data_IF_373539069389
#
_entry.id   IF_373539069389
#
_cell.length_a   1.000
_cell.length_b   1.000
_cell.length_c   1.000
_cell.angle_alpha   90.00
_cell.angle_beta   90.00
_cell.angle_gamma   90.00
#
_symmetry.space_group_name_H-M   'P 1'
#
loop_
_entity.id
_entity.type
_entity.pdbx_description
1 polymer ?
#
# COMPACT_ATOMS: atom_id res chain seq x y z
N UNK A 1 -5.08 7.57 -9.32
CA UNK A 1 -3.76 7.38 -9.08
C UNK A 1 -2.96 8.85 -7.72
N UNK A 2 -2.67 8.34 -6.73
CA UNK A 2 -2.00 9.37 -6.01
C UNK A 2 -0.65 8.67 -5.61
N UNK A 3 0.24 10.10 -5.90
CA UNK A 3 2.10 9.79 -5.42
C UNK A 3 2.03 10.83 -4.38
N UNK A 4 2.70 10.41 -3.45
CA UNK A 4 3.00 10.53 -2.28
C UNK A 4 4.37 10.78 -2.73
N UNK A 5 4.80 12.37 -2.67
CA UNK A 5 6.46 12.03 -2.71
C UNK A 5 7.23 12.18 -1.50
N UNK A 6 8.81 11.55 -1.73
CA UNK A 6 9.30 11.97 -0.90
C UNK A 6 10.12 12.67 -0.36
N UNK A 7 10.87 13.76 -1.63
CA UNK A 7 11.57 14.76 -1.52
C UNK A 7 11.02 16.14 -0.90
N UNK A 8 11.75 16.38 0.25
CA UNK A 8 11.31 17.61 1.01
C UNK A 8 11.30 18.71 -0.03
N UNK A 9 11.90 19.06 -1.02
CA UNK A 9 11.17 20.33 -1.60
C UNK A 9 10.30 20.06 -2.64
N UNK A 10 9.82 19.33 -2.55
CA UNK A 10 8.29 19.34 -2.89
C UNK A 10 6.99 19.14 -2.46
N UNK A 11 6.54 20.23 -2.69
CA UNK A 11 5.14 20.96 -2.22
C UNK A 11 4.12 19.77 -1.88
N UNK A 12 3.70 19.19 -1.02
CA UNK A 12 2.72 18.32 -0.45
C UNK A 12 3.62 17.10 -0.31
N UNK A 13 5.06 17.28 0.01
CA UNK A 13 5.98 15.72 0.73
C UNK A 13 5.09 15.61 1.71
N UNK A 14 5.21 14.11 1.85
CA UNK A 14 5.34 13.39 3.67
C UNK A 14 6.43 12.27 3.51
N UNK A 15 7.53 12.92 3.66
CA UNK A 15 8.71 12.15 3.75
C UNK A 15 8.96 11.08 4.96
N UNK A 16 9.24 10.04 5.02
CA UNK A 16 8.94 8.90 5.71
C UNK A 16 10.37 8.53 6.34
N UNK A 17 10.49 8.59 7.39
CA UNK A 17 12.04 8.35 8.14
C UNK A 17 12.26 6.87 7.74
N UNK A 18 13.85 7.11 7.67
CA UNK A 18 14.38 5.57 6.91
C UNK A 18 13.76 4.84 8.66
N UNK A 19 13.92 3.51 7.46
CA UNK A 19 14.08 2.58 8.43
C UNK A 19 14.52 1.95 9.18
N UNK A 20 14.71 1.57 10.86
CA UNK A 20 16.13 0.93 12.09
C UNK A 20 16.89 0.24 11.09
N UNK A 21 17.43 0.25 11.21
CA UNK A 21 18.49 -1.34 11.16
C UNK A 21 19.06 -1.51 11.91
N UNK A 22 18.73 -2.89 13.04
CA UNK A 22 18.98 -2.96 14.00
C UNK A 22 20.24 -4.22 13.70
N UNK A 23 20.63 -4.78 14.59
CA UNK A 23 21.71 -6.02 14.72
C UNK A 23 21.12 -7.33 13.71
N UNK A 24 20.47 -7.30 13.58
CA UNK A 24 19.46 -8.18 12.98
C UNK A 24 19.38 -7.91 11.41
N UNK A 25 19.72 -6.93 10.64
CA UNK A 25 18.85 -5.80 9.55
C UNK A 25 17.82 -4.63 9.39
N UNK A 26 17.04 -4.48 8.34
CA UNK A 26 16.43 -3.70 7.89
C UNK A 26 15.06 -3.82 8.55
N UNK A 27 14.28 -2.52 9.64
CA UNK A 27 13.27 -3.42 10.09
C UNK A 27 12.26 -2.42 9.48
N UNK A 28 11.03 -2.29 9.17
CA UNK A 28 9.27 -1.34 8.82
C UNK A 28 8.49 -2.48 9.12
N UNK A 29 7.40 -1.46 8.95
CA UNK A 29 6.17 -1.89 8.84
C UNK A 29 5.01 -0.88 7.93
N UNK A 30 4.37 -1.52 7.06
CA UNK A 30 3.30 -1.02 6.23
C UNK A 30 1.74 -1.20 7.06
N UNK A 31 0.93 -0.51 7.13
CA UNK A 31 -0.11 -1.10 7.42
C UNK A 31 -1.28 0.14 6.60
N UNK A 32 -2.18 -0.23 5.88
CA UNK A 32 -3.54 -0.05 5.27
C UNK A 32 -4.84 -0.96 5.22
N UNK A 33 -5.73 -0.25 5.21
CA UNK A 33 -6.89 -0.74 5.47
C UNK A 33 -7.41 -0.86 3.61
N UNK A 34 -8.06 -1.67 3.40
CA UNK A 34 -8.74 -1.85 2.36
C UNK A 34 -10.11 -2.55 2.02
N UNK A 35 -10.90 -2.12 1.02
CA UNK A 35 -12.52 -2.82 0.73
C UNK A 35 -12.36 -2.86 -0.52
N UNK A 36 -12.53 -4.03 -0.65
CA UNK A 36 -12.57 -4.43 -2.08
C UNK A 36 -14.00 -5.08 -3.10
N UNK A 37 -14.45 -4.46 -3.38
CA UNK A 37 -16.16 -4.33 -3.91
C UNK A 37 -15.95 -5.54 -5.21
N UNK A 38 -15.18 -5.40 -5.82
CA UNK A 38 -15.35 -6.57 -6.85
C UNK A 38 -13.73 -7.00 -7.52
N UNK A 39 -13.69 -8.36 -7.80
CA UNK A 39 -12.48 -8.48 -8.77
C UNK A 39 -12.98 -8.38 -10.36
N UNK A 40 -13.62 -7.67 -10.77
CA UNK A 40 -14.33 -7.18 -12.12
C UNK A 40 -12.95 -6.95 -13.09
N UNK A 41 -12.25 -7.51 -13.97
CA UNK A 41 -11.97 -7.00 -14.85
C UNK A 41 -11.47 -5.83 -15.93
N UNK A 42 -11.65 -5.20 -15.10
CA UNK A 42 -10.94 -3.60 -15.84
C UNK A 42 -9.53 -4.01 -16.79
N UNK A 43 -9.02 -5.09 -16.39
CA UNK A 43 -7.66 -5.23 -17.23
C UNK A 43 -7.73 -7.19 -16.93
N UNK A 44 -7.83 -7.50 -17.51
CA UNK A 44 -7.68 -9.51 -17.53
C UNK A 44 -6.46 -9.27 -17.45
N UNK A 45 -6.14 -10.00 -16.51
CA UNK A 45 -4.80 -11.15 -16.74
C UNK A 45 -3.32 -9.76 -15.61
N UNK A 46 -4.06 -9.02 -15.05
CA UNK A 46 -3.43 -7.92 -14.73
C UNK A 46 -3.25 -7.83 -13.17
N UNK A 47 -1.60 -7.78 -12.26
CA UNK A 47 -2.20 -7.02 -10.72
C UNK A 47 -2.54 -5.77 -11.13
N UNK A 48 -3.51 -5.77 -9.70
CA UNK A 48 -4.22 -4.62 -9.29
C UNK A 48 -3.48 -4.28 -8.42
N UNK A 49 -2.78 -2.61 -8.84
CA UNK A 49 -2.09 -2.03 -7.37
C UNK A 49 -3.31 -1.76 -6.42
N UNK A 50 -2.45 -1.71 -5.50
CA UNK A 50 -3.18 -1.34 -4.08
C UNK A 50 -2.16 0.07 -3.56
N UNK A 51 -1.13 -0.37 -3.11
CA UNK A 51 0.09 0.69 -3.13
C UNK A 51 1.80 0.16 -3.77
N UNK A 52 2.73 0.61 -3.83
CA UNK A 52 4.07 0.02 -3.60
C UNK A 52 4.61 1.53 -3.22
N UNK A 53 6.09 1.32 -3.13
CA UNK A 53 7.12 2.06 -2.75
C UNK A 53 8.00 2.01 -3.90
N UNK A 54 8.37 2.99 -4.17
CA UNK A 54 9.52 2.70 -5.59
C UNK A 54 9.67 3.67 -6.29
N UNK A 55 10.27 3.67 -7.65
CA UNK A 55 10.38 4.50 -9.05
C UNK A 55 8.62 5.22 -9.48
N UNK A 56 9.03 6.01 -10.46
CA UNK A 56 7.96 6.26 -10.77
C UNK A 56 7.37 4.93 -11.42
N UNK A 57 5.72 5.10 -12.04
CA UNK A 57 5.10 4.42 -12.17
C UNK A 57 5.89 3.36 -13.81
N UNK A 58 6.53 2.27 -14.10
CA UNK A 58 6.68 1.77 -15.64
C UNK A 58 6.04 0.46 -15.58
N UNK A 59 5.34 0.06 -16.28
CA UNK A 59 4.44 -1.51 -16.86
C UNK A 59 4.46 -1.84 -18.16
N UNK A 60 5.48 -2.39 -18.08
CA UNK A 60 5.83 -3.05 -19.46
C UNK A 60 4.84 -3.77 -19.85
N UNK A 61 4.74 -4.36 -21.23
CA UNK A 61 3.70 -5.61 -21.63
C UNK A 61 4.07 -6.64 -21.04
N UNK A 62 5.43 -7.17 -20.36
CA UNK A 62 5.79 -8.61 -19.84
C UNK A 62 5.63 -8.08 -18.08
N UNK A 63 4.94 -7.31 -17.32
CA UNK A 63 4.86 -6.86 -16.59
C UNK A 63 3.78 -7.11 -15.68
N UNK A 64 2.91 -7.49 -16.44
CA UNK A 64 1.08 -7.85 -15.93
C UNK A 64 0.74 -6.86 -14.98
N UNK A 65 1.31 -5.76 -15.11
CA UNK A 65 0.99 -4.55 -14.19
C UNK A 65 1.54 -4.18 -12.71
N UNK A 66 2.69 -5.12 -12.54
CA UNK A 66 3.43 -5.04 -11.67
C UNK A 66 4.31 -3.78 -12.14
N UNK A 67 4.70 -2.87 -11.29
CA UNK A 67 5.71 -1.94 -11.13
C UNK A 67 6.92 -2.70 -11.75
N UNK A 68 8.07 -1.83 -12.28
CA UNK A 68 9.69 -2.19 -12.67
C UNK A 68 10.42 -1.04 -12.30
N UNK A 69 11.28 -1.09 -11.84
CA UNK A 69 12.19 -2.22 -11.49
C UNK A 69 11.62 -2.08 -9.45
N UNK A 70 11.29 -1.50 -9.19
CA UNK A 70 11.21 -1.50 -8.08
C UNK A 70 9.77 -1.55 -7.28
N UNK A 71 9.54 -2.46 -5.83
CA UNK A 71 8.38 -2.44 -5.27
C UNK A 71 9.68 -2.52 -3.82
N UNK A 72 9.50 -1.49 -2.70
CA UNK A 72 9.91 -1.95 -1.05
C UNK A 72 9.22 -1.38 -0.18
N UNK A 73 7.84 -2.18 0.11
CA UNK A 73 6.84 -3.21 -0.46
C UNK A 73 6.28 -2.62 -1.97
N UNK A 74 5.53 -3.68 -2.52
CA UNK A 74 4.62 -3.41 -3.28
C UNK A 74 3.35 -4.03 -3.02
N UNK A 75 2.09 -3.60 -2.91
CA UNK A 75 0.94 -5.23 -2.21
C UNK A 75 0.16 -4.47 -3.72
N UNK A 76 -0.96 -6.12 -4.16
CA UNK A 76 -1.17 -5.93 -5.16
C UNK A 76 -2.39 -6.92 -5.22
N UNK A 77 -3.42 -6.86 -5.76
CA UNK A 77 -4.58 -8.14 -6.31
C UNK A 77 -3.63 -8.87 -7.07
N UNK A 78 -3.93 -10.03 -6.96
CA UNK A 78 -3.33 -11.14 -8.43
C UNK A 78 -4.30 -11.33 -9.25
N UNK A 79 -4.07 -11.32 -10.16
CA UNK A 79 -4.91 -11.93 -11.52
C UNK A 79 -5.82 -12.64 -11.30
N UNK A 80 -6.79 -12.73 -11.89
CA UNK A 80 -7.75 -13.67 -11.67
C UNK A 80 -8.34 -14.79 -10.63
N UNK A 81 -7.70 -13.89 -9.37
CA UNK A 81 -8.16 -14.69 -8.17
C UNK A 81 -8.36 -13.61 -6.91
N UNK A 82 -8.95 -13.75 -5.92
CA UNK A 82 -8.92 -13.17 -4.54
C UNK A 82 -7.57 -13.31 -3.53
N UNK A 83 -6.78 -13.35 -4.33
CA UNK A 83 -5.13 -13.54 -3.44
C UNK A 83 -4.44 -12.05 -3.37
N UNK A 84 -4.05 -11.88 -2.47
CA UNK A 84 -3.09 -10.54 -2.35
C UNK A 84 -1.64 -11.26 -2.71
N UNK A 85 -0.91 -9.87 -2.89
CA UNK A 85 0.68 -10.55 -3.74
C UNK A 85 1.51 -9.53 -3.03
N UNK A 86 2.17 -9.58 -2.35
CA UNK A 86 3.01 -8.42 -1.95
C UNK A 86 4.17 -9.09 -2.27
N UNK A 87 5.15 -8.17 -3.34
CA UNK A 87 6.38 -8.08 -4.06
C UNK A 87 7.42 -7.36 -3.03
N UNK A 88 8.65 -8.03 -2.46
CA UNK A 88 9.52 -7.78 -1.97
C UNK A 88 11.11 -7.29 -3.01
N UNK A 89 11.68 -5.85 -3.31
CA UNK A 89 13.02 -6.23 -3.76
C UNK A 89 14.23 -6.93 -2.52
N UNK A 90 14.20 -7.80 -3.42
CA UNK A 90 15.78 -8.23 -2.53
C UNK A 90 17.35 -7.83 -3.03
N UNK A 91 18.19 -8.20 -2.39
CA UNK A 91 19.41 -8.56 -3.53
C UNK A 91 19.74 -9.71 -4.41
N UNK A 92 19.05 -10.86 -4.18
CA UNK A 92 18.87 -12.07 -4.85
C UNK A 92 18.05 -11.59 -6.05
N UNK A 93 16.78 -11.26 -5.73
CA UNK A 93 15.48 -11.43 -6.33
C UNK A 93 14.85 -9.87 -6.25
N UNK A 94 14.88 -9.55 -7.31
CA UNK A 94 14.20 -7.97 -7.83
C UNK A 94 12.58 -7.80 -7.78
N UNK A 95 11.95 -9.55 -7.77
CA UNK A 95 10.15 -9.43 -7.51
C UNK A 95 10.27 -10.80 -7.09
N UNK A 96 10.47 -10.66 -5.41
CA UNK A 96 10.37 -11.91 -4.77
C UNK A 96 8.87 -11.67 -4.13
N UNK A 97 8.17 -12.57 -4.78
CA UNK A 97 6.16 -12.47 -4.41
C UNK A 97 6.08 -13.56 -3.11
N UNK A 98 5.51 -12.77 -2.57
CA UNK A 98 4.59 -13.57 -0.98
C UNK A 98 2.99 -13.34 -1.30
N UNK A 99 2.46 -14.70 -1.90
CA UNK A 99 1.34 -14.60 -2.10
C UNK A 99 0.17 -14.84 -0.68
N UNK A 100 -0.74 -14.23 -0.19
CA UNK A 100 -1.94 -14.37 0.34
C UNK A 100 -3.21 -14.80 -0.43
N UNK A 101 -3.52 -15.81 0.14
CA UNK A 101 -4.76 -16.31 -0.42
C UNK A 101 -6.08 -15.95 0.34
N UNK A 102 -7.24 -16.07 -0.56
CA UNK A 102 -8.50 -15.78 0.15
C UNK A 102 -9.04 -14.72 1.17
N UNK A 103 -8.18 -13.10 0.35
CA UNK A 103 -8.80 -12.00 0.64
C UNK A 103 -10.39 -11.98 0.55
N UNK A 104 -10.89 -11.73 1.67
CA UNK A 104 -12.43 -11.49 1.59
C UNK A 104 -12.86 -10.15 0.81
N UNK A 105 -13.80 -10.23 -0.07
CA UNK A 105 -14.58 -9.10 -0.85
C UNK A 105 -15.67 -8.58 0.24
N UNK A 106 -15.93 -7.24 -0.16
CA UNK A 106 -17.11 -6.23 0.21
C UNK A 106 -16.76 -6.15 2.06
N UNK A 107 -15.55 -6.34 2.42
CA UNK A 107 -15.32 -6.07 3.81
C UNK A 107 -14.60 -5.28 4.17
N UNK A 108 -13.99 -4.65 5.19
CA UNK A 108 -12.59 -4.02 5.49
C UNK A 108 -11.85 -4.59 5.92
N UNK A 109 -10.74 -4.38 5.30
CA UNK A 109 -9.67 -5.20 5.88
C UNK A 109 -8.26 -4.85 6.06
N UNK A 110 -7.56 -5.25 7.15
CA UNK A 110 -6.47 -4.56 7.34
C UNK A 110 -5.09 -5.44 6.80
N UNK A 111 -4.26 -5.05 6.05
CA UNK A 111 -3.43 -5.72 5.97
C UNK A 111 -1.99 -5.35 6.50
N UNK A 112 -1.08 -5.56 7.08
CA UNK A 112 -0.23 -5.12 7.72
C UNK A 112 1.44 -5.76 6.47
N UNK A 113 2.11 -5.56 6.37
CA UNK A 113 3.53 -5.99 5.71
C UNK A 113 4.87 -5.97 6.87
N UNK A 114 5.30 -6.56 7.54
CA UNK A 114 6.00 -6.53 8.39
C UNK A 114 7.43 -6.47 8.03
N UNK A 115 8.21 -6.40 8.17
CA UNK A 115 9.73 -6.99 8.19
C UNK A 115 10.50 -6.68 8.88
N UNK A 116 11.33 -7.68 9.60
CA UNK A 116 12.44 -7.75 10.41
C UNK A 116 13.83 -8.94 9.99
N UNK A 117 15.04 -7.72 9.96
CA UNK A 117 15.41 -8.40 8.58
C UNK A 117 15.76 -8.92 7.54
N UNK A 118 15.83 -10.61 7.83
CA UNK A 118 14.63 -11.29 6.30
C UNK A 118 13.74 -12.34 6.31
N UNK A 119 12.99 -11.22 7.80
CA UNK A 119 11.50 -12.62 7.87
C UNK A 119 10.67 -11.04 7.35
N UNK A 120 9.62 -11.77 6.22
CA UNK A 120 8.60 -10.69 6.14
C UNK A 120 7.61 -11.40 6.71
N UNK A 121 6.40 -10.91 7.44
CA UNK A 121 4.99 -11.40 8.25
C UNK A 121 3.97 -10.64 7.18
N UNK A 122 2.80 -11.04 6.94
CA UNK A 122 2.11 -10.70 6.33
C UNK A 122 0.86 -10.78 7.25
N UNK A 123 -0.23 -10.13 7.90
CA UNK A 123 -0.96 -9.80 8.95
C UNK A 123 -2.16 -9.26 8.28
N UNK A 124 -3.11 -10.07 8.66
CA UNK A 124 -5.01 -9.97 8.19
C UNK A 124 -5.23 -9.86 9.15
N UNK A 125 -6.35 -8.73 9.44
CA UNK A 125 -6.91 -8.23 10.56
C UNK A 125 -5.68 -8.09 12.01
N UNK A 126 -5.00 -8.58 11.87
CA UNK A 126 -4.19 -8.30 13.10
C UNK A 126 -4.02 -9.90 13.19
N UNK A 127 -3.96 -11.02 12.41
CA UNK A 127 -3.60 -12.05 12.31
C UNK A 127 -2.70 -12.49 11.60
N UNK A 128 -1.65 -13.72 11.62
CA UNK A 128 -0.46 -13.76 10.82
C UNK A 128 -1.38 -14.88 9.63
N UNK A 129 -1.05 -13.78 8.73
CA UNK A 129 -1.21 -14.94 7.44
C UNK A 129 -0.51 -15.94 7.21
N UNK A 130 0.82 -15.48 6.48
CA UNK A 130 2.14 -15.83 5.94
C UNK A 130 3.10 -15.12 6.78
N UNK A 131 4.00 -16.02 7.05
CA UNK A 131 5.45 -16.02 7.42
C UNK A 131 6.63 -16.40 6.21
N UNK A 132 7.23 -15.42 5.61
CA UNK A 132 8.38 -15.53 4.47
C UNK A 132 9.68 -14.98 4.90
N UNK A 133 10.24 -16.15 5.02
CA UNK A 133 11.87 -16.13 4.85
C UNK A 133 12.34 -15.50 3.85
N UNK A 134 12.55 -14.36 3.33
CA UNK A 134 13.29 -13.66 2.00
C UNK A 134 14.44 -14.50 1.49
N UNK A 135 14.46 -14.66 0.35
CA UNK A 135 15.77 -15.13 -0.17
C UNK A 135 17.29 -14.68 0.00
N UNK A 136 17.25 -13.55 -0.07
CA UNK A 136 18.33 -12.49 0.74
C UNK A 136 17.84 -11.04 1.46
N UNK A 137 18.47 -10.15 1.98
CA UNK A 137 18.24 -9.04 2.45
C UNK A 137 17.62 -8.27 1.55
N UNK A 138 16.23 -7.42 1.94
CA UNK A 138 15.66 -6.73 1.61
C UNK A 138 16.64 -5.46 1.37
N UNK A 139 16.35 -4.92 -0.12
CA UNK A 139 16.91 -3.13 -0.40
C UNK A 139 15.97 -2.20 -0.12
N UNK A 140 16.85 -1.69 0.33
CA UNK A 140 16.33 -0.53 0.90
C UNK A 140 15.67 0.86 -0.19
N UNK A 141 14.50 1.03 -0.13
CA UNK A 141 13.84 2.48 -1.31
C UNK A 141 13.92 3.87 -1.09
N UNK A 142 14.31 4.38 -1.69
CA UNK A 142 14.27 6.06 -1.68
C UNK A 142 13.12 6.50 -2.15
N UNK A 143 12.66 5.46 -3.18
CA UNK A 143 11.41 6.20 -4.33
C UNK A 143 10.29 6.92 -3.75
N UNK A 144 9.18 7.29 -4.15
CA UNK A 144 8.32 8.00 -3.86
C UNK A 144 6.83 6.63 -3.30
N UNK A 145 5.77 6.97 -2.80
CA UNK A 145 4.70 6.30 -2.39
C UNK A 145 3.63 6.20 -3.18
N UNK A 146 3.31 4.95 -4.04
CA UNK A 146 2.26 5.21 -5.32
C UNK A 146 1.57 4.69 -5.02
N UNK A 147 0.00 4.88 -5.25
CA UNK A 147 -1.45 4.37 -4.74
C UNK A 147 -2.08 4.63 -5.45
N UNK A 148 -3.29 3.17 -5.78
CA UNK A 148 -3.70 2.72 -7.28
C UNK A 148 -3.23 3.01 -8.27
N UNK A 149 -1.92 2.86 -8.32
CA UNK A 149 -1.37 3.23 -9.77
C UNK A 149 -1.46 2.30 -10.79
N UNK A 150 -1.75 2.40 -12.22
CA UNK A 150 -2.06 1.29 -13.07
C UNK A 150 -3.68 1.25 -13.48
N UNK A 151 -4.26 2.34 -12.53
CA UNK A 151 -5.89 2.17 -12.70
C UNK A 151 -6.32 1.62 -11.31
N UNK A 152 -5.37 0.99 -10.75
CA UNK A 152 -6.00 0.55 -8.96
C UNK A 152 -6.58 -0.77 -8.84
N UNK A 153 -7.61 -1.14 -8.19
CA UNK A 153 -8.54 -1.62 -8.12
C UNK A 153 -10.02 -1.38 -7.95
N UNK A 154 -11.30 -1.82 -7.82
CA UNK A 154 -12.52 -1.81 -7.70
C UNK A 154 -12.87 -1.72 -6.14
N UNK A 155 -13.08 -0.55 -5.26
CA UNK A 155 -12.41 -0.32 -3.83
C UNK A 155 -12.51 0.42 -3.29
N UNK A 156 -12.17 0.81 -1.84
CA UNK A 156 -11.65 1.89 -1.10
C UNK A 156 -10.50 1.47 -0.48
N UNK A 157 -9.53 2.35 -0.08
CA UNK A 157 -8.38 2.56 0.82
C UNK A 157 -8.63 3.49 1.89
N UNK A 158 -7.96 3.37 3.00
CA UNK A 158 -8.16 3.36 3.82
C UNK A 158 -6.80 3.76 5.01
N UNK A 159 -6.74 4.27 5.60
CA UNK A 159 -5.52 4.73 6.62
C UNK A 159 -4.17 3.75 6.04
N UNK A 160 -3.44 4.30 5.13
CA UNK A 160 -2.24 3.91 4.80
C UNK A 160 -1.08 4.42 5.60
N UNK A 161 -0.53 3.54 6.60
CA UNK A 161 0.92 4.26 7.60
C UNK A 161 2.05 3.38 7.08
N UNK A 162 3.07 3.97 7.78
CA UNK A 162 4.20 3.71 7.59
C UNK A 162 5.20 3.58 9.09
N UNK A 163 5.54 2.68 9.70
CA UNK A 163 6.44 2.38 10.85
C UNK A 163 7.76 2.21 10.60
N UNK A 164 8.81 2.99 10.67
CA UNK A 164 10.23 2.64 10.73
C UNK A 164 11.08 1.45 11.33
N UNK A 165 9.91 0.52 11.99
CA UNK A 165 10.62 -0.46 12.94
C UNK A 165 9.57 -1.73 12.79
N UNK A 166 9.71 -2.95 12.94
CA UNK A 166 8.54 -3.66 13.52
C UNK A 166 7.55 -3.96 14.80
N UNK A 167 6.81 -3.72 13.91
CA UNK A 167 5.10 -3.25 15.31
C UNK A 167 5.53 -4.50 15.80
N UNK A 168 5.47 -4.70 17.13
CA UNK A 168 4.62 -5.68 18.55
C UNK A 168 3.58 -6.10 17.95
N UNK A 169 3.28 -7.29 18.73
CA UNK A 169 1.80 -7.83 18.47
C UNK A 169 0.74 -6.97 19.14
N UNK A 170 1.12 -6.32 20.21
CA UNK A 170 0.29 -5.19 20.84
C UNK A 170 -0.05 -4.21 20.27
N UNK A 171 0.84 -3.19 19.22
CA UNK A 171 0.63 -2.53 18.54
C UNK A 171 -0.19 -2.79 17.27
N UNK A 172 0.49 -4.20 16.86
CA UNK A 172 -0.85 -4.59 15.72
C UNK A 172 -2.43 -4.79 16.36
N UNK A 173 -2.60 -5.48 17.87
CA UNK A 173 -3.79 -5.39 17.69
C UNK A 173 -4.47 -3.78 18.21
N UNK A 174 -3.35 -2.99 18.29
CA UNK A 174 -4.28 -1.60 19.23
C UNK A 174 -4.83 -1.20 17.42
N UNK A 175 -3.69 -0.91 16.49
CA UNK A 175 -3.63 -0.39 15.37
C UNK A 175 -4.91 -1.09 14.64
N UNK A 176 -5.40 -2.63 14.79
CA UNK A 176 -6.54 -2.96 14.11
C UNK A 176 -7.96 -2.80 14.81
N UNK A 177 -7.75 -2.49 16.30
CA UNK A 177 -9.10 -2.26 16.73
C UNK A 177 -9.52 -0.44 16.81
N UNK A 178 -8.50 0.15 16.04
CA UNK A 178 -8.95 1.18 15.86
C UNK A 178 -9.75 1.64 14.66
N UNK A 179 -9.90 0.69 13.76
CA UNK A 179 -10.43 0.56 12.09
C UNK A 179 -10.27 1.28 11.28
N UNK A 180 -10.96 0.95 10.17
CA UNK A 180 -10.55 1.84 9.34
C UNK A 180 -11.22 3.77 9.53
N UNK A 181 -10.02 4.91 8.81
CA UNK A 181 -11.01 6.17 8.73
C UNK A 181 -11.33 6.08 7.85
N UNK A 182 -12.83 6.29 8.10
CA UNK A 182 -13.84 6.92 7.12
C UNK A 182 -14.32 8.04 6.81
N UNK A 183 -13.59 9.05 7.36
CA UNK A 183 -13.52 10.52 7.06
C UNK A 183 -13.07 10.56 5.43
N UNK A 184 -13.88 11.15 4.77
CA UNK A 184 -13.13 11.74 3.61
C UNK A 184 -12.26 12.99 3.52
N UNK A 185 -10.77 12.73 3.03
CA UNK A 185 -9.89 13.40 3.48
C UNK A 185 -10.49 14.85 2.52
N UNK A 186 -10.65 15.74 3.17
CA UNK A 186 -11.33 17.13 2.73
C UNK A 186 -10.49 17.96 2.09
N UNK A 187 -9.23 17.51 1.89
CA UNK A 187 -7.60 18.06 1.10
C UNK A 187 -7.91 17.85 -0.51
N UNK A 188 -8.58 16.68 -1.02
CA UNK A 188 -9.20 16.68 -2.25
C UNK A 188 -10.48 17.20 -2.37
N UNK A 189 -10.54 18.85 -2.74
CA UNK A 189 -10.89 19.92 -3.11
C UNK A 189 -11.79 19.55 -4.50
N UNK A 190 -12.11 18.91 -4.42
CA UNK A 190 -13.30 18.74 -6.21
C UNK A 190 -14.44 19.95 -5.83
N UNK A 191 -14.36 20.94 -5.98
CA UNK A 191 -14.89 22.41 -5.94
C UNK A 191 -16.20 21.88 -6.07
N UNK A 192 -17.19 21.88 -5.84
CA UNK A 192 -18.82 21.56 -5.95
C UNK A 192 -18.94 21.97 -7.44
N UNK A 193 -19.78 21.17 -8.25
CA UNK A 193 -20.64 21.84 -9.29
C UNK A 193 -21.23 22.95 -9.08
N UNK A 194 -20.30 24.13 -9.63
CA UNK A 194 -20.13 25.43 -10.38
C UNK A 194 -21.94 25.37 -10.20
N UNK A 195 -22.38 26.36 -9.01
CA UNK A 195 -24.24 26.43 -8.82
C UNK A 195 -24.65 25.51 -7.91
N UNK A 196 -23.90 24.70 -7.92
CA UNK A 196 -25.03 23.54 -6.57
C UNK A 196 -25.08 24.37 -5.55
N UNK A 197 -25.88 23.90 -4.73
CA UNK A 197 -26.55 24.68 -3.24
C UNK A 197 -25.04 24.48 -2.46
N UNK A 198 -24.17 23.84 -2.51
CA UNK A 198 -23.11 23.30 -1.68
C UNK A 198 -21.85 24.29 -2.23
N UNK A 199 -21.90 24.79 -3.59
CA UNK A 199 -20.62 25.93 -4.19
C UNK A 199 -20.84 26.91 -3.66
N UNK A 200 -22.64 27.26 -3.43
CA UNK A 200 -23.44 28.39 -2.84
C UNK A 200 -22.77 28.63 -1.76
N UNK A 201 -22.98 27.65 -0.48
CA UNK A 201 -22.82 28.08 0.87
C UNK A 201 -21.44 28.16 1.23
N UNK A 202 -20.86 27.39 0.56
CA UNK A 202 -18.98 27.01 0.62
C UNK A 202 -18.56 28.77 0.09
N UNK A 203 -19.15 29.13 -0.57
CA UNK A 203 -18.79 30.92 -0.90
C UNK A 203 -19.49 31.85 0.09
N UNK A 204 -20.30 31.71 0.23
CA UNK A 204 -21.24 32.89 1.41
C UNK A 204 -20.22 32.89 2.30
N UNK A 205 -19.71 31.75 2.89
CA UNK A 205 -18.69 31.98 4.21
C UNK A 205 -17.34 32.87 3.97
N UNK A 206 -16.92 33.14 3.03
CA UNK A 206 -15.38 33.88 2.28
C UNK A 206 -16.31 35.21 2.33
#
# INVERSE_FOLDING_TARGET
MLRIPQDPSIKGSIPIMRSRNQGEGLEFTWSVWIFVESLSDYKPGQYKNIFYKGSAPSFGPDDQGLNFPNNAPGLYIKPNTNALSVIMNTYSQIREEITVPDLPLNKWVNVIIRVEGNILDVYINGVIAVRHKLSSVPKQNYGDVWVNASGGYDGLLSSLRYFNYGLSSMEIYSLVQKGPDLTMDKSLDVEPPYLSLRWYFDNANQ
#
